data_IF_758516510899
#
_entry.id   IF_758516510899
#
_cell.length_a   1.000
_cell.length_b   1.000
_cell.length_c   1.000
_cell.angle_alpha   90.00
_cell.angle_beta   90.00
_cell.angle_gamma   90.00
#
_symmetry.space_group_name_H-M   'P 1'
#
loop_
_entity.id
_entity.type
_entity.pdbx_description
1 polymer ?
#
# COMPACT_ATOMS: atom_id res chain seq x y z
N UNK A 1 42.30 0.15 27.04
CA UNK A 1 41.24 1.17 26.41
C UNK A 1 41.84 2.52 26.99
N UNK A 2 41.82 3.83 26.19
CA UNK A 2 42.19 4.64 27.15
C UNK A 2 41.16 5.79 27.15
N UNK A 3 41.46 6.34 28.24
CA UNK A 3 40.41 7.52 28.67
C UNK A 3 39.88 8.36 27.45
N UNK A 4 40.65 8.56 26.97
CA UNK A 4 40.48 9.58 25.28
C UNK A 4 39.55 8.81 24.41
N UNK A 5 39.71 7.05 24.23
CA UNK A 5 38.98 6.86 23.04
C UNK A 5 37.66 7.02 23.39
N UNK A 6 37.23 7.15 24.51
CA UNK A 6 35.99 7.26 25.25
C UNK A 6 35.16 8.87 25.47
N UNK A 7 36.18 9.61 25.45
CA UNK A 7 36.64 11.10 25.09
C UNK A 7 35.81 11.23 23.59
N UNK A 8 36.62 10.71 22.84
CA UNK A 8 36.66 10.92 21.07
C UNK A 8 35.47 10.35 20.65
N UNK A 9 34.58 9.25 21.17
CA UNK A 9 33.39 8.79 20.70
C UNK A 9 32.44 9.88 21.02
N UNK A 10 32.08 9.80 22.47
CA UNK A 10 31.23 11.10 22.83
C UNK A 10 31.53 12.52 21.58
N UNK A 11 32.64 12.99 21.74
CA UNK A 11 32.94 14.20 20.72
C UNK A 11 32.20 14.20 19.62
N UNK A 12 32.81 12.76 18.61
CA UNK A 12 32.47 12.65 17.47
C UNK A 12 30.87 12.68 17.04
N UNK A 13 30.26 11.75 18.41
CA UNK A 13 29.04 11.63 18.16
C UNK A 13 28.16 13.08 18.65
N UNK A 14 28.44 14.16 18.92
CA UNK A 14 27.93 15.19 19.44
C UNK A 14 28.10 16.09 18.29
N UNK A 15 29.07 16.16 17.52
CA UNK A 15 29.90 16.84 16.22
C UNK A 15 29.29 16.10 14.98
N UNK A 16 28.26 15.14 15.21
CA UNK A 16 27.98 14.63 13.86
C UNK A 16 28.51 13.85 13.05
N UNK A 17 29.69 13.53 13.27
CA UNK A 17 30.85 12.98 12.37
C UNK A 17 31.07 11.64 12.75
N UNK A 18 30.19 10.78 11.49
CA UNK A 18 29.90 9.56 11.84
C UNK A 18 31.30 8.82 10.89
N UNK A 19 31.96 9.59 10.31
CA UNK A 19 32.93 8.71 9.71
C UNK A 19 34.04 8.45 11.15
N UNK A 20 34.13 9.82 11.57
CA UNK A 20 35.35 9.35 12.78
C UNK A 20 34.96 9.01 13.94
N UNK A 21 33.84 8.90 14.03
CA UNK A 21 32.89 8.13 15.09
C UNK A 21 33.17 6.80 14.86
N UNK A 22 32.64 5.94 13.68
CA UNK A 22 33.08 4.97 13.16
C UNK A 22 34.67 4.41 13.19
N UNK A 23 35.66 5.16 12.87
CA UNK A 23 36.82 5.17 13.09
C UNK A 23 37.15 4.63 14.04
N UNK A 24 36.92 5.37 15.46
CA UNK A 24 37.57 5.57 16.78
C UNK A 24 36.36 3.78 17.44
N UNK A 25 35.29 3.68 16.74
CA UNK A 25 34.75 2.36 17.77
C UNK A 25 35.91 1.27 16.98
N UNK A 26 35.73 1.31 15.74
CA UNK A 26 36.70 0.33 15.01
C UNK A 26 38.12 -0.02 15.41
N UNK A 27 38.75 1.04 16.28
CA UNK A 27 40.29 0.93 16.74
C UNK A 27 39.73 0.23 18.53
N UNK A 28 38.96 0.70 19.17
CA UNK A 28 38.32 0.16 20.25
C UNK A 28 38.16 -1.60 20.25
N UNK A 29 37.49 -1.87 19.07
CA UNK A 29 37.01 -3.13 18.72
C UNK A 29 38.04 -4.22 18.58
N UNK A 30 39.38 -3.58 17.80
CA UNK A 30 40.80 -3.97 17.68
C UNK A 30 41.48 -3.68 19.00
N UNK A 31 41.18 -2.83 19.64
CA UNK A 31 41.99 -3.21 20.91
C UNK A 31 41.69 -4.43 21.83
N UNK A 32 40.42 -4.53 22.09
CA UNK A 32 39.38 -5.70 22.59
C UNK A 32 40.16 -7.06 21.97
N UNK A 33 39.92 -7.21 21.07
CA UNK A 33 40.72 -8.41 20.16
C UNK A 33 42.10 -8.53 20.48
N UNK A 34 42.90 -7.65 20.65
CA UNK A 34 44.68 -7.66 20.99
C UNK A 34 44.54 -8.20 23.00
N UNK A 35 43.57 -7.75 23.48
CA UNK A 35 43.50 -8.12 25.19
C UNK A 35 42.65 -9.73 24.88
N UNK A 36 42.47 -10.30 24.19
CA UNK A 36 41.54 -11.86 24.32
C UNK A 36 40.18 -11.80 24.20
N UNK A 37 39.74 -10.78 24.32
CA UNK A 37 37.93 -10.30 24.45
C UNK A 37 37.57 -10.46 23.03
N UNK A 38 37.63 -11.68 22.50
CA UNK A 38 36.93 -11.86 21.24
C UNK A 38 35.50 -11.12 21.12
N UNK A 39 34.73 -11.65 22.35
CA UNK A 39 33.51 -11.38 22.08
C UNK A 39 32.68 -10.00 21.92
N UNK A 40 33.11 -9.14 23.17
CA UNK A 40 32.98 -7.76 22.84
C UNK A 40 33.72 -6.79 21.48
N UNK A 41 35.09 -7.41 21.06
CA UNK A 41 35.34 -7.16 19.88
C UNK A 41 34.46 -7.33 18.31
N UNK A 42 33.86 -8.71 18.05
CA UNK A 42 33.03 -8.81 17.41
C UNK A 42 31.66 -8.60 17.49
N UNK A 43 30.90 -8.00 18.63
CA UNK A 43 30.15 -6.86 19.08
C UNK A 43 29.88 -5.94 18.53
N UNK A 44 31.32 -5.18 18.53
CA UNK A 44 31.59 -3.87 18.06
C UNK A 44 31.89 -3.69 16.80
N UNK A 45 32.51 -4.65 16.06
CA UNK A 45 32.42 -4.41 15.01
C UNK A 45 31.05 -4.78 14.24
N UNK A 46 30.22 -5.53 14.48
CA UNK A 46 28.96 -5.90 13.81
C UNK A 46 28.39 -4.77 14.26
N UNK A 47 28.40 -3.94 14.98
CA UNK A 47 27.21 -3.13 15.12
C UNK A 47 27.55 -1.72 14.43
N UNK A 48 29.33 -1.74 13.78
CA UNK A 48 29.91 -0.79 12.63
C UNK A 48 29.80 -1.44 11.20
N UNK A 49 29.48 -2.34 11.06
CA UNK A 49 29.70 -2.95 9.38
C UNK A 49 27.93 -2.76 9.20
N UNK A 50 28.13 -2.14 7.99
CA UNK A 50 26.74 -1.71 7.35
C UNK A 50 26.02 -3.28 6.91
N UNK A 51 26.95 -4.30 7.25
CA UNK A 51 26.29 -5.54 6.71
C UNK A 51 25.15 -5.63 8.00
N UNK A 52 24.04 -5.79 8.19
CA UNK A 52 22.86 -6.68 8.76
C UNK A 52 23.34 -8.03 8.91
N UNK A 53 24.38 -8.53 9.39
CA UNK A 53 24.66 -9.56 9.77
C UNK A 53 24.92 -10.42 10.96
N UNK A 54 24.53 -9.65 12.00
CA UNK A 54 24.29 -10.13 13.60
C UNK A 54 23.15 -8.69 13.68
N UNK A 55 22.29 -8.49 13.40
CA UNK A 55 21.38 -7.85 14.53
C UNK A 55 21.38 -9.19 15.45
N UNK A 56 21.75 -8.88 16.77
CA UNK A 56 21.47 -9.92 17.66
C UNK A 56 19.84 -10.18 17.31
N UNK A 57 19.23 -11.54 17.17
CA UNK A 57 18.24 -11.54 16.86
C UNK A 57 17.27 -11.10 18.27
N UNK A 58 16.90 -10.00 17.42
CA UNK A 58 16.39 -8.56 18.45
C UNK A 58 15.34 -9.43 18.65
N UNK A 59 15.14 -9.48 19.53
CA UNK A 59 14.03 -10.69 20.47
C UNK A 59 12.35 -10.16 20.15
N UNK A 60 12.44 -11.29 18.55
CA UNK A 60 11.22 -10.30 17.93
C UNK A 60 10.25 -10.02 18.86
N UNK A 61 10.20 -8.65 18.29
CA UNK A 61 9.69 -8.01 19.23
C UNK A 61 8.20 -8.65 18.90
N UNK A 62 7.71 -10.19 19.76
CA UNK A 62 6.45 -10.96 19.60
C UNK A 62 5.59 -9.86 19.94
N UNK A 63 5.06 -9.26 19.56
CA UNK A 63 3.63 -8.45 19.60
C UNK A 63 1.88 -9.55 19.31
N UNK A 64 1.71 -10.17 19.66
CA UNK A 64 0.16 -10.04 19.70
C UNK A 64 -0.53 -9.35 18.57
N UNK A 65 -0.70 -8.75 18.10
CA UNK A 65 -0.99 -7.57 17.25
C UNK A 65 -0.48 -6.49 16.29
N UNK A 66 0.64 -6.44 16.75
CA UNK A 66 1.98 -5.75 15.22
C UNK A 66 2.31 -6.61 14.98
N UNK A 67 2.14 -6.63 13.58
CA UNK A 67 2.78 -7.40 12.41
C UNK A 67 3.73 -6.50 11.95
N UNK A 68 5.47 -6.50 12.10
CA UNK A 68 6.08 -5.98 11.05
C UNK A 68 6.12 -6.08 9.86
N UNK A 69 5.81 -5.20 8.50
CA UNK A 69 5.49 -5.71 7.01
C UNK A 69 6.89 -5.37 6.28
N UNK A 70 7.67 -6.33 5.55
CA UNK A 70 8.31 -6.30 4.64
C UNK A 70 8.01 -5.10 3.77
N UNK A 71 8.88 -4.01 3.26
CA UNK A 71 8.53 -2.99 2.51
C UNK A 71 10.06 -2.47 0.87
N UNK A 72 10.45 -3.83 1.07
CA UNK A 72 11.96 -3.69 0.38
C UNK A 72 11.42 -3.92 -0.93
N UNK A 73 10.37 -4.71 -1.34
CA UNK A 73 10.36 -5.09 -2.71
C UNK A 73 8.67 -4.33 -3.33
N UNK A 74 8.60 -3.32 -3.40
CA UNK A 74 7.61 -2.79 -3.47
C UNK A 74 7.23 -2.42 -4.94
N UNK A 75 6.23 -3.21 -5.17
CA UNK A 75 6.08 -2.17 -6.56
C UNK A 75 5.89 -0.86 -6.92
N UNK A 76 6.21 -0.45 -7.91
CA UNK A 76 6.14 1.44 -8.40
C UNK A 76 4.62 1.51 -7.94
N UNK A 77 4.15 2.47 -7.31
CA UNK A 77 2.66 2.68 -6.92
C UNK A 77 2.38 4.18 -8.11
N UNK A 78 1.96 3.62 -9.31
CA UNK A 78 0.87 4.58 -10.20
C UNK A 78 -0.35 5.67 -9.31
N UNK A 79 0.21 6.98 -8.92
CA UNK A 79 -0.93 7.45 -8.10
C UNK A 79 -1.57 8.86 -8.79
N UNK A 80 -2.54 9.01 -9.17
CA UNK A 80 -3.11 10.83 -9.13
C UNK A 80 -1.80 11.66 -8.47
N UNK A 81 -1.52 12.50 -9.54
CA UNK A 81 -0.71 13.78 -8.90
C UNK A 81 -0.81 14.31 -8.05
N UNK A 82 -2.36 14.67 -7.77
CA UNK A 82 -3.10 15.27 -6.65
C UNK A 82 -2.64 14.60 -5.14
N UNK A 83 -2.74 12.97 -5.19
CA UNK A 83 -2.58 12.21 -3.87
C UNK A 83 -1.26 12.11 -3.71
N UNK A 84 -0.34 11.82 -5.19
CA UNK A 84 1.28 11.65 -4.83
C UNK A 84 1.43 13.01 -4.55
N UNK A 85 0.97 14.37 -4.53
CA UNK A 85 1.52 15.95 -3.57
C UNK A 85 1.04 15.70 -2.48
N UNK A 86 0.09 15.21 -1.67
CA UNK A 86 -0.25 14.66 -0.47
C UNK A 86 0.36 14.30 -0.10
N UNK A 87 1.12 12.69 -0.19
CA UNK A 87 2.08 11.82 0.39
C UNK A 87 3.50 12.44 0.42
N UNK A 88 3.93 13.54 -0.59
CA UNK A 88 5.12 14.46 -0.56
C UNK A 88 4.91 15.13 1.19
N UNK A 89 4.08 16.15 0.64
CA UNK A 89 3.56 16.55 2.11
C UNK A 89 3.78 15.78 3.20
N UNK A 90 2.72 15.07 3.48
CA UNK A 90 3.55 13.75 4.53
C UNK A 90 4.75 13.32 4.85
N UNK A 91 5.88 12.83 4.03
CA UNK A 91 7.01 13.14 3.87
C UNK A 91 7.78 14.27 4.67
N UNK A 92 7.20 15.63 3.80
CA UNK A 92 7.79 16.70 4.27
C UNK A 92 7.32 17.14 5.99
N UNK A 93 6.36 17.15 6.24
CA UNK A 93 5.98 17.06 7.60
C UNK A 93 6.90 16.30 8.38
N UNK A 94 6.85 15.17 8.63
CA UNK A 94 7.52 14.35 9.13
C UNK A 94 8.92 14.54 9.25
N UNK A 95 9.43 14.57 7.96
CA UNK A 95 11.00 15.24 7.96
C UNK A 95 11.45 16.43 8.48
N UNK A 96 10.33 17.51 8.57
CA UNK A 96 11.09 18.64 9.13
C UNK A 96 10.79 18.52 10.27
N UNK A 97 10.32 17.74 11.43
CA UNK A 97 9.45 17.42 12.47
C UNK A 97 8.37 18.66 12.92
N UNK A 98 7.54 19.37 12.42
CA UNK A 98 6.27 19.96 12.64
C UNK A 98 5.45 19.58 13.44
N UNK A 99 5.29 18.39 13.74
CA UNK A 99 4.36 17.59 14.83
C UNK A 99 3.49 17.14 14.13
N UNK A 100 3.15 16.93 12.81
CA UNK A 100 2.34 16.60 12.21
C UNK A 100 2.84 14.87 11.67
N UNK A 101 1.84 14.03 12.17
CA UNK A 101 2.69 12.82 12.37
C UNK A 101 1.47 11.61 12.26
N UNK A 102 0.06 12.20 12.40
CA UNK A 102 -1.21 11.05 12.21
C UNK A 102 -1.95 11.39 11.00
N UNK A 103 -2.21 10.75 10.20
CA UNK A 103 -2.87 10.76 8.64
C UNK A 103 -4.16 9.95 8.91
N UNK A 104 -5.03 10.00 8.15
CA UNK A 104 -6.03 9.50 7.84
C UNK A 104 -6.22 9.04 6.33
N UNK A 105 -6.24 7.77 5.89
CA UNK A 105 -6.34 7.55 4.38
C UNK A 105 -7.45 7.14 4.11
N UNK A 106 -8.57 7.47 3.15
CA UNK A 106 -9.66 7.84 3.31
C UNK A 106 -9.88 7.31 1.92
N UNK A 107 -10.95 6.81 1.34
CA UNK A 107 -11.27 5.77 -0.10
C UNK A 107 -12.04 4.63 0.14
N UNK A 108 -12.47 4.52 -1.80
CA UNK A 108 -12.76 2.99 -1.75
C UNK A 108 -12.52 1.68 -1.25
N UNK A 109 -12.85 0.65 -1.40
CA UNK A 109 -11.70 -0.52 -1.45
C UNK A 109 -11.01 -0.27 -2.18
N UNK A 110 -9.53 -1.18 -2.34
CA UNK A 110 -8.87 -1.57 -3.83
C UNK A 110 -8.34 -0.29 -4.84
N UNK A 111 -8.76 1.45 -3.97
CA UNK A 111 -7.74 2.65 -4.01
C UNK A 111 -6.38 3.00 -4.05
N UNK A 112 -5.86 1.69 -3.29
CA UNK A 112 -4.03 2.13 -2.90
C UNK A 112 -3.79 2.63 -1.15
N UNK A 113 -5.04 2.60 -0.57
CA UNK A 113 -4.18 3.34 0.42
C UNK A 113 -3.21 2.43 1.62
N UNK A 114 -3.44 1.02 1.81
CA UNK A 114 -2.34 0.13 2.11
C UNK A 114 -1.20 0.28 1.46
N UNK A 115 -0.96 0.11 0.09
CA UNK A 115 0.08 0.47 -0.72
C UNK A 115 0.43 1.67 -0.82
N UNK A 116 0.29 3.00 -0.46
CA UNK A 116 0.36 4.15 -0.16
C UNK A 116 1.24 4.59 1.19
N UNK A 117 0.96 3.63 2.05
CA UNK A 117 1.45 3.79 3.24
C UNK A 117 2.54 2.90 3.75
N UNK A 118 2.81 1.90 2.49
CA UNK A 118 3.54 1.18 2.83
C UNK A 118 5.13 1.81 2.21
N UNK A 119 4.52 2.71 0.96
CA UNK A 119 5.70 3.36 0.43
C UNK A 119 5.81 4.34 0.86
N UNK A 120 5.03 5.15 2.18
CA UNK A 120 5.68 6.40 2.71
C UNK A 120 6.34 5.93 3.81
N UNK A 121 5.95 4.82 4.02
CA UNK A 121 7.44 4.19 5.04
C UNK A 121 8.82 3.82 4.23
N UNK A 122 8.40 3.52 3.19
CA UNK A 122 9.80 3.40 2.95
C UNK A 122 10.32 4.47 2.10
N UNK A 123 9.88 5.41 1.96
CA UNK A 123 10.17 7.13 1.62
C UNK A 123 10.48 7.42 2.75
N UNK A 124 10.27 7.48 3.83
CA UNK A 124 10.70 7.97 5.36
C UNK A 124 11.94 7.12 5.78
N UNK A 125 12.55 5.70 4.88
CA UNK A 125 12.97 5.00 5.44
C UNK A 125 12.88 4.13 7.07
N UNK A 126 11.46 4.07 7.39
CA UNK A 126 11.36 3.89 8.47
C UNK A 126 10.46 2.30 8.63
N UNK A 127 10.77 1.24 9.16
CA UNK A 127 10.11 0.23 9.61
C UNK A 127 8.50 0.33 9.69
N UNK A 128 7.94 -0.36 9.16
CA UNK A 128 6.25 -0.35 9.09
C UNK A 128 5.79 -1.39 9.84
N UNK A 129 4.95 -1.31 10.80
CA UNK A 129 4.47 -2.05 11.74
C UNK A 129 3.08 -1.55 10.87
N UNK A 130 2.32 -3.23 10.76
CA UNK A 130 0.69 -3.22 10.83
C UNK A 130 0.34 -3.66 11.62
N UNK A 131 -1.34 -3.21 12.17
CA UNK A 131 -2.02 -3.57 13.52
C UNK A 131 -3.65 -3.42 12.43
N UNK A 132 -4.28 -5.13 12.40
CA UNK A 132 -5.22 -5.57 11.19
C UNK A 132 -6.35 -5.50 12.69
N UNK A 133 -6.89 -4.28 12.45
CA UNK A 133 -8.16 -3.78 13.63
C UNK A 133 -9.35 -5.32 13.58
N UNK A 134 -9.39 -5.71 12.22
CA UNK A 134 -10.25 -7.23 12.12
C UNK A 134 -10.28 -7.63 13.26
N UNK A 135 -8.50 -8.26 13.82
CA UNK A 135 -8.33 -9.48 14.57
C UNK A 135 -8.67 -8.67 16.23
N UNK A 136 -8.82 -7.53 16.23
CA UNK A 136 -8.93 -6.56 17.46
C UNK A 136 -10.01 -6.93 18.20
N UNK A 137 -11.42 -7.13 17.36
CA UNK A 137 -12.61 -7.62 17.42
C UNK A 137 -13.14 -9.18 18.24
N UNK A 138 -13.55 -9.22 19.19
CA UNK A 138 -13.88 -10.08 20.16
C UNK A 138 -15.32 -10.49 20.16
N UNK A 139 -15.76 -11.41 20.09
CA UNK A 139 -17.54 -11.36 20.72
C UNK A 139 -17.55 -11.26 22.07
N UNK A 140 -17.06 -11.20 22.96
CA UNK A 140 -16.74 -11.08 24.71
C UNK A 140 -16.56 -9.68 24.99
N UNK A 141 -17.53 -9.40 26.07
CA UNK A 141 -18.27 -8.01 25.97
C UNK A 141 -16.97 -8.02 26.82
N UNK A 142 -16.03 -6.08 26.24
CA UNK A 142 -14.96 -5.58 26.95
C UNK A 142 -13.64 -6.34 26.22
N UNK A 143 -13.45 -7.65 26.11
CA UNK A 143 -12.04 -7.97 25.39
C UNK A 143 -11.92 -6.61 24.15
N UNK A 144 -12.72 -6.38 23.18
CA UNK A 144 -12.22 -5.36 22.31
C UNK A 144 -11.77 -3.91 22.90
N UNK A 145 -11.98 -3.56 23.64
CA UNK A 145 -11.23 -2.57 24.72
C UNK A 145 -10.08 -3.17 25.12
N UNK A 146 -9.69 -4.27 25.59
CA UNK A 146 -8.21 -4.60 26.64
C UNK A 146 -7.68 -4.75 24.98
N UNK A 147 -7.88 -5.44 24.13
CA UNK A 147 -7.14 -5.69 22.79
C UNK A 147 -6.83 -4.31 22.77
N UNK A 148 -7.35 -3.55 22.30
CA UNK A 148 -7.09 -1.84 21.64
C UNK A 148 -6.07 -1.01 22.93
N UNK A 149 -6.54 -1.17 24.05
CA UNK A 149 -5.19 -0.90 25.00
C UNK A 149 -3.67 -1.80 25.14
N UNK A 150 -4.10 -2.75 25.19
CA UNK A 150 -2.46 -3.64 24.22
C UNK A 150 -1.95 -2.87 23.16
N UNK A 151 -2.65 -2.83 22.26
CA UNK A 151 -1.92 -2.54 20.94
C UNK A 151 -1.20 -1.01 21.37
N UNK A 152 -2.24 -0.23 21.81
CA UNK A 152 -1.47 1.16 22.34
C UNK A 152 0.00 1.12 22.93
N UNK A 153 -0.20 0.16 24.17
CA UNK A 153 0.93 0.00 24.66
C UNK A 153 1.89 -1.01 23.91
N UNK A 154 1.69 -1.31 23.46
CA UNK A 154 2.72 -2.35 22.03
C UNK A 154 3.47 -1.28 21.49
N UNK A 155 2.65 -0.43 20.76
CA UNK A 155 2.96 0.73 19.71
C UNK A 155 3.89 1.54 20.58
N UNK A 156 3.23 2.01 21.88
CA UNK A 156 4.40 3.09 22.73
C UNK A 156 5.81 2.39 23.17
N UNK A 157 5.79 1.06 23.16
CA UNK A 157 6.91 0.38 23.63
C UNK A 157 7.76 0.37 22.39
N UNK A 158 7.44 0.29 21.36
CA UNK A 158 8.17 0.12 19.70
C UNK A 158 9.84 0.95 20.09
N UNK A 159 10.68 0.12 20.12
CA UNK A 159 11.88 0.67 20.27
C UNK A 159 11.99 2.18 18.93
N UNK A 160 12.91 3.01 18.78
CA UNK A 160 13.12 3.76 17.79
C UNK A 160 12.20 4.51 17.40
N UNK A 161 11.13 5.13 18.07
CA UNK A 161 9.74 5.77 17.78
C UNK A 161 10.18 6.52 16.21
N UNK A 162 11.33 7.54 16.22
CA UNK A 162 11.62 8.18 14.71
C UNK A 162 11.95 7.27 14.21
N UNK A 163 12.19 5.76 13.76
CA UNK A 163 11.99 4.84 13.06
C UNK A 163 10.75 4.38 12.59
N UNK A 164 9.82 4.88 13.09
CA UNK A 164 8.56 4.15 13.25
C UNK A 164 7.40 4.39 12.02
N UNK A 165 7.09 3.51 11.26
CA UNK A 165 5.44 4.18 10.77
C UNK A 165 4.60 2.98 11.22
N UNK A 166 3.46 3.27 12.08
CA UNK A 166 2.42 2.53 12.80
C UNK A 166 1.36 2.88 11.54
N UNK A 167 1.11 1.43 10.73
CA UNK A 167 -0.32 1.40 9.96
C UNK A 167 -1.43 0.37 10.80
N UNK A 168 -2.49 1.43 10.53
CA UNK A 168 -3.76 1.30 11.57
C UNK A 168 -5.06 0.35 10.43
N UNK A 169 -4.76 -0.51 10.06
CA UNK A 169 -5.28 -0.88 8.51
C UNK A 169 -6.77 -0.83 9.36
N UNK A 170 -8.10 -0.61 8.35
CA UNK A 170 -9.04 -0.97 7.87
C UNK A 170 -9.83 -0.63 9.59
N UNK A 171 -9.73 1.12 10.06
CA UNK A 171 -10.28 1.27 11.36
C UNK A 171 -11.62 1.12 10.85
N UNK A 172 -12.64 1.52 10.19
CA UNK A 172 -13.97 1.26 10.21
C UNK A 172 -14.70 0.14 10.46
N UNK A 173 -13.82 -1.10 10.66
CA UNK A 173 -14.26 -2.10 11.36
C UNK A 173 -14.93 -1.58 12.60
N UNK A 174 -14.68 -0.74 13.47
CA UNK A 174 -15.14 -0.24 14.68
C UNK A 174 -16.40 0.80 14.22
N UNK A 175 -16.66 0.72 13.18
CA UNK A 175 -18.20 1.85 12.67
C UNK A 175 -18.89 1.25 12.30
N UNK A 176 -18.31 -0.33 11.84
CA UNK A 176 -19.02 -1.36 11.23
C UNK A 176 -20.26 -1.73 12.41
N UNK A 177 -19.49 -2.46 13.25
CA UNK A 177 -20.07 -2.97 14.42
C UNK A 177 -21.37 -1.97 15.11
N UNK A 178 -21.34 -1.08 15.30
CA UNK A 178 -22.24 0.09 15.45
C UNK A 178 -23.66 -0.22 14.37
N UNK A 179 -23.28 -0.40 13.03
CA UNK A 179 -24.24 -0.88 12.81
C UNK A 179 -25.46 -2.45 12.91
N UNK A 180 -24.30 -3.08 13.32
CA UNK A 180 -24.58 -4.28 13.28
C UNK A 180 -25.07 -5.39 14.67
N UNK A 181 -24.27 -4.36 15.64
CA UNK A 181 -24.44 -4.54 17.32
C UNK A 181 -25.90 -4.53 18.25
N UNK A 182 -26.52 -5.12 18.70
CA UNK A 182 -27.29 -4.94 19.88
C UNK A 182 -26.99 -4.22 21.02
N UNK A 183 -25.88 -3.53 20.94
CA UNK A 183 -25.36 -3.26 22.49
C UNK A 183 -24.37 -1.55 21.56
N UNK A 184 -24.94 -0.68 21.85
CA UNK A 184 -24.86 0.91 20.44
C UNK A 184 -23.33 1.23 22.12
N UNK A 185 -24.04 0.82 23.29
CA UNK A 185 -23.00 0.98 24.69
C UNK A 185 -21.73 0.82 24.84
N UNK A 186 -21.64 -0.11 24.25
CA UNK A 186 -19.99 -1.13 24.15
C UNK A 186 -19.30 -0.35 22.73
N UNK A 187 -20.03 -0.42 21.56
CA UNK A 187 -19.26 0.75 20.95
C UNK A 187 -18.81 2.06 20.63
N UNK A 188 -19.81 2.52 21.64
CA UNK A 188 -19.72 4.19 22.16
C UNK A 188 -18.15 4.03 23.06
N UNK A 189 -18.03 3.10 24.06
CA UNK A 189 -16.48 2.46 25.03
C UNK A 189 -15.45 2.68 24.42
N UNK A 190 -15.28 1.59 23.04
CA UNK A 190 -14.92 1.40 22.19
C UNK A 190 -13.87 2.73 21.46
N UNK A 191 -15.00 3.38 20.53
CA UNK A 191 -14.57 4.61 20.09
C UNK A 191 -13.89 5.44 21.05
N UNK A 192 -14.41 5.82 22.30
CA UNK A 192 -14.00 6.62 23.15
C UNK A 192 -12.19 5.91 24.11
N UNK A 193 -12.23 4.99 23.96
CA UNK A 193 -11.24 4.55 24.22
C UNK A 193 -9.47 4.41 23.28
N UNK A 194 -10.28 4.53 21.98
CA UNK A 194 -9.43 4.90 20.79
C UNK A 194 -8.81 6.68 20.70
N UNK A 195 -10.24 7.04 20.62
CA UNK A 195 -10.10 8.33 21.24
C UNK A 195 -8.79 8.78 22.06
N UNK A 196 -8.86 8.65 23.50
CA UNK A 196 -8.04 8.63 24.29
C UNK A 196 -6.55 7.85 24.15
N UNK A 197 -6.28 6.81 23.34
CA UNK A 197 -4.99 6.44 23.30
C UNK A 197 -4.50 6.91 22.20
N UNK A 198 -5.44 7.55 21.41
CA UNK A 198 -4.67 8.71 20.09
C UNK A 198 -4.26 9.64 20.73
N UNK A 199 -4.83 10.57 21.53
CA UNK A 199 -4.68 11.45 22.16
C UNK A 199 -3.49 11.18 23.52
N UNK A 200 -3.07 10.07 23.91
CA UNK A 200 -2.37 9.70 24.48
C UNK A 200 -0.85 9.26 23.95
N UNK A 201 -0.95 8.54 22.83
CA UNK A 201 0.17 8.97 21.93
C UNK A 201 1.12 10.28 21.69
N UNK A 202 0.26 11.09 21.30
CA UNK A 202 0.35 12.60 21.07
C UNK A 202 1.20 13.04 22.10
N UNK A 203 0.93 13.07 23.25
CA UNK A 203 1.76 13.56 24.49
C UNK A 203 3.14 12.84 24.56
N UNK A 204 3.07 10.76 24.25
CA UNK A 204 4.12 10.46 24.95
C UNK A 204 5.56 10.11 23.62
N UNK A 205 4.46 9.89 22.08
CA UNK A 205 5.44 9.29 21.27
C UNK A 205 5.15 10.56 20.19
N UNK A 206 5.84 11.75 19.87
CA UNK A 206 5.64 12.85 19.00
C UNK A 206 6.35 12.19 17.94
N UNK A 207 6.96 11.08 17.75
CA UNK A 207 7.84 11.08 16.56
C UNK A 207 7.78 9.51 15.81
N UNK A 208 6.78 8.85 16.60
CA UNK A 208 6.07 7.54 15.55
C UNK A 208 4.78 8.59 14.57
N UNK A 209 5.09 8.15 13.06
CA UNK A 209 4.18 8.77 12.47
C UNK A 209 3.06 7.31 12.57
N UNK A 210 1.90 7.50 12.53
CA UNK A 210 0.63 6.92 12.37
C UNK A 210 -0.11 6.97 11.37
N UNK A 211 -0.25 6.14 10.43
CA UNK A 211 -1.52 6.61 9.47
C UNK A 211 -2.39 5.34 9.64
N UNK A 212 -3.65 5.60 9.13
CA UNK A 212 -4.99 4.81 9.39
C UNK A 212 -5.27 5.11 8.19
N UNK A 213 -5.83 3.87 8.09
CA UNK A 213 -7.00 3.39 6.62
C UNK A 213 -8.55 3.61 7.00
N UNK A 214 -9.27 3.92 6.17
CA UNK A 214 -10.93 3.42 5.91
C UNK A 214 -11.26 3.55 4.53
N UNK A 215 -12.53 2.39 4.59
CA UNK A 215 -13.24 2.70 3.56
C UNK A 215 -14.78 3.51 3.93
N UNK A 216 -14.62 3.77 4.78
CA UNK A 216 -16.35 4.21 5.48
C UNK A 216 -16.11 5.95 5.87
N UNK A 217 -15.53 6.83 5.26
CA UNK A 217 -15.15 8.18 6.22
C UNK A 217 -16.54 8.67 6.49
N UNK A 218 -17.21 8.85 5.21
CA UNK A 218 -18.92 9.59 6.03
C UNK A 218 -19.75 8.33 7.19
N UNK A 219 -19.04 7.38 7.50
CA UNK A 219 -19.58 6.70 8.62
C UNK A 219 -18.83 6.86 10.13
N UNK A 220 -17.68 7.85 9.70
CA UNK A 220 -16.53 8.06 10.76
C UNK A 220 -17.37 9.07 11.91
N UNK A 221 -16.87 9.24 13.12
CA UNK A 221 -17.22 9.75 14.21
C UNK A 221 -16.02 11.08 13.58
N UNK A 222 -16.89 12.32 13.61
CA UNK A 222 -16.25 13.72 13.82
C UNK A 222 -15.13 13.78 14.89
N UNK A 223 -14.93 13.15 15.95
CA UNK A 223 -14.26 13.43 17.64
C UNK A 223 -12.87 12.56 16.71
N UNK A 224 -13.14 11.12 16.15
CA UNK A 224 -12.25 10.62 15.52
C UNK A 224 -11.52 11.19 14.54
N UNK A 225 -11.70 12.17 13.63
CA UNK A 225 -11.87 12.35 12.47
C UNK A 225 -10.68 14.00 13.27
N UNK A 226 -10.89 14.51 14.08
CA UNK A 226 -10.11 15.36 14.50
C UNK A 226 -8.67 15.27 15.13
N UNK A 227 -8.49 13.50 15.40
CA UNK A 227 -7.55 13.44 15.83
C UNK A 227 -6.24 13.25 14.76
N UNK A 228 -6.50 12.64 13.74
CA UNK A 228 -5.84 13.13 12.48
C UNK A 228 -5.33 14.44 12.21
N UNK A 229 -3.92 14.83 12.00
CA UNK A 229 -3.54 15.97 11.28
C UNK A 229 -3.66 16.13 10.04
N UNK A 230 -4.09 15.24 9.11
CA UNK A 230 -4.56 15.41 7.94
C UNK A 230 -5.47 13.84 7.46
N UNK A 231 -6.00 14.21 6.50
CA UNK A 231 -7.16 12.93 5.67
C UNK A 231 -6.76 13.34 4.68
N UNK A 232 -6.07 12.15 4.08
CA UNK A 232 -5.81 12.17 2.58
C UNK A 232 -6.84 11.36 1.45
N UNK A 233 -7.44 11.90 0.41
CA UNK A 233 -8.74 11.56 -0.17
C UNK A 233 -7.91 10.34 -1.34
N UNK A 234 -8.10 9.27 -1.19
CA UNK A 234 -7.83 8.19 -2.25
C UNK A 234 -8.99 7.85 -3.10
N UNK A 235 -10.04 8.78 -3.37
CA UNK A 235 -10.83 8.31 -4.50
C UNK A 235 -10.88 9.31 -5.94
N UNK A 236 -9.70 10.11 -5.54
CA UNK A 236 -9.23 10.96 -6.80
C UNK A 236 -8.63 10.72 -7.84
N UNK A 237 -9.32 9.95 -8.33
CA UNK A 237 -9.14 9.26 -9.69
C UNK A 237 -9.73 8.89 -10.50
N UNK A 238 -8.83 10.38 -12.30
CA UNK A 238 -9.36 10.17 -13.14
C UNK A 238 -9.76 9.14 -14.15
N UNK A 239 -10.65 9.14 -14.83
CA UNK A 239 -10.54 7.99 -15.80
C UNK A 239 -9.13 7.82 -16.70
N UNK A 240 -8.43 8.73 -17.02
CA UNK A 240 -7.35 9.20 -17.52
C UNK A 240 -6.23 8.32 -16.33
N UNK A 241 -6.43 8.42 -15.60
CA UNK A 241 -5.13 7.84 -14.36
C UNK A 241 -5.56 6.29 -14.15
N UNK A 242 -7.13 6.33 -14.05
CA UNK A 242 -7.08 4.75 -13.99
C UNK A 242 -6.57 3.98 -15.09
N UNK A 243 -6.84 4.41 -16.57
CA UNK A 243 -6.30 3.95 -17.72
C UNK A 243 -4.78 3.70 -17.89
N UNK A 244 -4.04 4.99 -17.60
CA UNK A 244 -2.57 4.84 -17.20
C UNK A 244 -1.65 3.43 -15.95
N UNK A 245 -3.08 3.81 -14.75
CA UNK A 245 -2.45 2.88 -14.18
C UNK A 245 -2.92 0.98 -14.59
N UNK A 246 -4.08 0.88 -15.53
CA UNK A 246 -4.14 -0.58 -16.44
C UNK A 246 -2.84 -0.33 -17.14
N UNK A 247 -2.34 0.53 -17.93
CA UNK A 247 -1.39 -0.27 -18.88
C UNK A 247 0.03 -0.25 -18.22
N UNK A 248 0.01 0.31 -16.95
CA UNK A 248 1.41 0.09 -16.01
C UNK A 248 1.12 -1.64 -15.46
N UNK A 249 0.18 -2.01 -15.00
CA UNK A 249 -0.33 -3.54 -14.66
C UNK A 249 -0.01 -4.54 -15.92
N UNK A 250 -0.92 -3.79 -17.40
CA UNK A 250 -0.75 -4.44 -18.79
C UNK A 250 0.49 -5.07 -19.13
N UNK A 251 1.21 -3.74 -19.07
CA UNK A 251 2.87 -3.78 -19.37
C UNK A 251 3.47 -4.48 -18.33
N UNK A 252 3.74 -4.37 -17.28
CA UNK A 252 3.85 -5.34 -16.07
C UNK A 252 3.85 -7.21 -16.48
N UNK A 253 2.21 -7.45 -16.23
CA UNK A 253 2.34 -8.51 -16.34
C UNK A 253 2.31 -9.48 -17.86
N UNK A 254 2.02 -8.99 -18.42
CA UNK A 254 2.25 -9.44 -20.27
C UNK A 254 3.54 -9.84 -20.42
N UNK A 255 4.34 -9.18 -19.73
CA UNK A 255 6.17 -10.01 -19.70
C UNK A 255 6.34 -11.68 -19.66
N UNK A 256 5.58 -11.86 -18.71
CA UNK A 256 5.51 -13.47 -17.52
C UNK A 256 4.60 -14.32 -18.76
N UNK A 257 3.92 -13.89 -20.08
CA UNK A 257 3.33 -14.88 -20.84
C UNK A 257 3.68 -14.89 -22.01
N UNK A 258 4.41 -16.07 -22.53
CA UNK A 258 4.53 -16.58 -23.91
C UNK A 258 3.40 -16.66 -24.93
N UNK A 259 3.38 -16.05 -26.39
CA UNK A 259 2.37 -16.21 -27.36
C UNK A 259 1.08 -15.77 -27.01
N UNK A 260 0.74 -14.33 -26.12
CA UNK A 260 0.41 -13.15 -26.19
C UNK A 260 1.15 -11.97 -27.01
N UNK A 261 0.19 -11.62 -28.06
CA UNK A 261 0.69 -10.47 -28.90
C UNK A 261 0.15 -8.87 -27.56
N UNK A 262 0.88 -8.08 -27.87
CA UNK A 262 0.61 -6.73 -26.65
C UNK A 262 0.04 -6.04 -27.72
N UNK A 263 -1.30 -5.79 -27.55
CA UNK A 263 -1.97 -4.99 -28.33
C UNK A 263 -2.78 -3.66 -27.36
N UNK A 264 -1.91 -2.48 -27.27
CA UNK A 264 -2.08 -1.46 -26.30
C UNK A 264 -3.35 -0.52 -26.50
N UNK A 265 -3.38 -0.22 -27.85
CA UNK A 265 -4.39 0.38 -28.30
C UNK A 265 -5.62 -0.44 -28.40
N UNK A 266 -5.79 -1.28 -28.42
CA UNK A 266 -7.00 -2.14 -28.24
C UNK A 266 -7.54 -2.42 -26.54
N UNK A 267 -6.47 -2.56 -25.77
CA UNK A 267 -6.59 -2.29 -24.52
C UNK A 267 -7.10 -1.27 -24.11
N UNK A 268 -6.19 -0.22 -24.00
CA UNK A 268 -6.90 1.04 -23.62
C UNK A 268 -8.32 1.45 -24.22
N UNK A 269 -8.94 1.21 -25.78
CA UNK A 269 -9.72 1.20 -26.11
C UNK A 269 -11.13 0.28 -25.52
N UNK A 270 -10.81 -0.64 -24.90
CA UNK A 270 -11.97 -1.39 -24.22
C UNK A 270 -11.95 -0.83 -22.79
N UNK A 271 -10.95 -0.28 -21.87
CA UNK A 271 -11.33 0.84 -21.17
C UNK A 271 -11.95 1.89 -21.15
N UNK A 272 -11.68 2.13 -22.27
CA UNK A 272 -12.45 3.61 -22.56
C UNK A 272 -13.86 3.48 -22.79
N UNK A 273 -14.57 2.51 -23.47
CA UNK A 273 -15.68 1.85 -23.49
C UNK A 273 -16.25 1.37 -22.45
N UNK A 274 -15.72 1.01 -21.34
CA UNK A 274 -16.61 0.63 -20.02
C UNK A 274 -17.41 1.71 -19.18
N UNK A 275 -18.51 1.19 -19.10
CA UNK A 275 -19.13 2.56 -18.56
C UNK A 275 -18.61 2.91 -16.97
N UNK A 276 -17.59 2.26 -16.28
CA UNK A 276 -16.92 2.75 -14.85
C UNK A 276 -15.60 1.86 -15.44
N UNK A 277 -14.34 2.68 -15.05
CA UNK A 277 -13.01 1.92 -14.99
C UNK A 277 -13.43 1.88 -13.63
N UNK A 278 -12.81 0.33 -13.10
CA UNK A 278 -12.83 0.01 -11.41
C UNK A 278 -11.28 0.46 -11.16
N UNK A 279 -11.34 1.02 -10.07
CA UNK A 279 -10.23 0.78 -8.98
C UNK A 279 -9.13 -0.11 -8.76
N UNK A 280 -7.78 0.78 -8.73
CA UNK A 280 -6.52 -0.57 -9.10
C UNK A 280 -6.45 -1.24 -9.00
N UNK A 281 -7.00 -1.64 -7.57
CA UNK A 281 -7.11 -2.96 -6.62
C UNK A 281 -7.74 -4.26 -7.34
N UNK A 282 -9.26 -3.36 -7.98
CA UNK A 282 -10.01 -4.35 -9.07
C UNK A 282 -9.33 -4.70 -10.61
N UNK A 283 -8.80 -3.49 -11.25
CA UNK A 283 -8.16 -3.46 -12.28
C UNK A 283 -6.89 -4.30 -12.55
N UNK A 284 -5.79 -4.22 -11.54
CA UNK A 284 -4.90 -5.64 -11.04
C UNK A 284 -5.75 -6.84 -11.63
N UNK A 285 -6.53 -6.93 -10.22
CA UNK A 285 -7.33 -8.44 -10.49
C UNK A 285 -7.95 -8.59 -11.62
N UNK A 286 -8.33 -8.01 -12.20
CA UNK A 286 -9.07 -7.81 -14.10
C UNK A 286 -7.74 -8.40 -15.06
N UNK A 287 -6.97 -7.44 -14.74
CA UNK A 287 -5.53 -7.47 -16.08
C UNK A 287 -4.92 -8.95 -15.55
N UNK A 288 -4.56 -9.20 -14.51
CA UNK A 288 -4.00 -10.25 -14.25
C UNK A 288 -4.80 -11.46 -14.19
N UNK A 289 -6.15 -11.64 -14.42
CA UNK A 289 -6.90 -12.85 -14.52
C UNK A 289 -7.15 -13.09 -15.99
N UNK A 290 -7.56 -11.92 -16.51
CA UNK A 290 -7.68 -11.69 -18.16
C UNK A 290 -6.35 -12.49 -18.74
N UNK A 291 -5.13 -11.99 -18.60
CA UNK A 291 -4.00 -12.66 -18.81
C UNK A 291 -3.85 -14.13 -18.35
N UNK A 292 -3.98 -14.52 -17.65
CA UNK A 292 -3.74 -16.35 -16.79
C UNK A 292 -4.73 -16.96 -17.61
N UNK A 293 -5.77 -16.69 -17.84
CA UNK A 293 -6.30 -17.36 -18.01
C UNK A 293 -7.01 -17.17 -19.56
N UNK A 294 -6.02 -16.77 -19.96
CA UNK A 294 -6.04 -16.67 -21.94
C UNK A 294 -6.01 -18.15 -22.37
N UNK A 295 -6.62 -18.14 -23.41
CA UNK A 295 -6.11 -19.78 -24.30
C UNK A 295 -4.87 -19.47 -24.58
N UNK A 296 -4.15 -20.83 -24.66
CA UNK A 296 -2.46 -20.24 -24.98
C UNK A 296 -2.19 -20.83 -26.44
N UNK A 297 -3.54 -21.22 -27.44
CA UNK A 297 -3.80 -21.03 -28.52
C UNK A 297 -4.02 -19.67 -29.38
N UNK A 298 -4.23 -18.75 -28.73
CA UNK A 298 -5.25 -17.19 -29.11
C UNK A 298 -4.19 -16.23 -28.26
N UNK A 299 -3.20 -15.30 -29.30
CA UNK A 299 -2.41 -14.19 -29.01
C UNK A 299 -3.41 -12.98 -28.86
N UNK A 300 -4.90 -12.99 -28.58
CA UNK A 300 -5.42 -11.70 -28.22
C UNK A 300 -7.06 -12.20 -27.65
N UNK A 301 -7.22 -13.94 -26.69
CA UNK A 301 -8.10 -13.92 -25.93
C UNK A 301 -8.11 -13.31 -24.83
N UNK A 302 -7.08 -12.61 -23.76
CA UNK A 302 -7.39 -12.07 -23.14
C UNK A 302 -8.03 -10.43 -23.36
N UNK A 303 -7.88 -10.13 -24.37
CA UNK A 303 -8.88 -9.27 -24.61
C UNK A 303 -10.48 -8.80 -24.92
N UNK A 304 -10.52 -10.04 -25.33
CA UNK A 304 -12.29 -10.91 -24.81
C UNK A 304 -12.70 -10.90 -23.92
N UNK A 305 -11.71 -11.30 -22.72
CA UNK A 305 -11.69 -11.68 -21.53
C UNK A 305 -11.83 -10.29 -20.49
N UNK A 306 -11.22 -9.24 -21.04
CA UNK A 306 -11.04 -8.13 -20.59
C UNK A 306 -12.58 -7.25 -20.67
N UNK A 307 -12.66 -7.51 -22.05
CA UNK A 307 -14.17 -6.94 -22.48
C UNK A 307 -15.02 -7.73 -21.71
N UNK A 308 -15.09 -9.26 -21.63
CA UNK A 308 -16.18 -9.40 -20.68
C UNK A 308 -16.39 -8.97 -19.10
N UNK A 309 -14.69 -8.61 -18.61
CA UNK A 309 -15.46 -8.62 -17.41
C UNK A 309 -15.43 -7.13 -16.88
N UNK A 310 -14.92 -6.31 -18.23
CA UNK A 310 -15.64 -4.79 -18.07
C UNK A 310 -16.52 -4.12 -18.40
N UNK A 311 -17.36 -4.54 -19.67
CA UNK A 311 -18.20 -3.98 -20.33
C UNK A 311 -19.61 -5.00 -20.34
N UNK A 312 -19.35 -6.67 -20.76
CA UNK A 312 -20.33 -7.55 -20.07
C UNK A 312 -19.90 -8.15 -21.64
N UNK A 313 -21.13 -9.32 -21.64
CA UNK A 313 -20.61 -10.63 -22.73
C UNK A 313 -20.16 -10.38 -24.20
N UNK A 314 -19.13 -10.77 -24.49
CA UNK A 314 -18.74 -10.35 -25.90
C UNK A 314 -19.90 -10.92 -26.84
N UNK A 315 -19.97 -12.00 -26.16
CA UNK A 315 -20.67 -13.01 -27.29
C UNK A 315 -21.85 -12.67 -27.60
N UNK A 316 -22.38 -12.12 -26.79
CA UNK A 316 -24.26 -11.58 -27.03
C UNK A 316 -24.21 -10.16 -27.96
N UNK A 317 -23.29 -9.38 -28.06
CA UNK A 317 -23.07 -8.46 -28.86
C UNK A 317 -22.89 -9.21 -30.19
N UNK A 318 -23.50 -7.93 -31.24
CA UNK A 318 -23.42 -8.22 -32.71
C UNK A 318 -22.32 -7.64 -33.59
N UNK A 319 -21.83 -7.66 -34.32
CA UNK A 319 -20.91 -6.62 -35.07
C UNK A 319 -21.11 -5.35 -34.96
N UNK A 320 -22.02 -4.92 -35.25
CA UNK A 320 -22.66 -3.78 -36.08
C UNK A 320 -22.87 -2.67 -34.19
N UNK A 321 -23.02 -3.81 -33.19
CA UNK A 321 -22.90 -2.88 -32.03
C UNK A 321 -21.60 -2.98 -31.40
N UNK A 322 -20.88 -3.58 -31.66
CA UNK A 322 -19.49 -3.36 -31.57
C UNK A 322 -18.72 -2.19 -32.25
N UNK A 323 -19.42 -1.72 -33.61
CA UNK A 323 -18.89 -0.78 -34.52
C UNK A 323 -19.40 0.21 -34.53
N UNK A 324 -20.85 0.24 -33.50
CA UNK A 324 -21.51 1.82 -33.46
C UNK A 324 -20.50 1.99 -31.66
N UNK A 325 -20.09 0.72 -30.98
CA UNK A 325 -19.42 1.09 -29.79
C UNK A 325 -17.34 1.23 -30.26
N UNK A 326 -17.46 1.98 -31.35
CA UNK A 326 -16.21 2.23 -32.38
C UNK A 326 -15.21 1.30 -32.64
N UNK A 327 -15.78 0.14 -31.94
CA UNK A 327 -14.45 -0.63 -32.21
C UNK A 327 -14.33 -0.76 -34.19
N UNK A 328 -13.46 -0.57 -34.71
CA UNK A 328 -12.84 -0.83 -36.59
C UNK A 328 -12.72 -2.33 -36.86
N UNK A 329 -13.27 -2.67 -38.17
CA UNK A 329 -12.66 -4.07 -38.24
C UNK A 329 -11.72 -4.76 -37.57
N UNK A 330 -10.59 -4.65 -38.09
CA UNK A 330 -9.94 -4.94 -37.80
C UNK A 330 -9.86 -5.71 -35.91
N UNK A 331 -10.29 -4.82 -35.08
CA UNK A 331 -10.05 -4.89 -33.50
C UNK A 331 -11.18 -5.73 -33.35
N UNK A 332 -12.71 -5.57 -34.14
CA UNK A 332 -13.61 -6.61 -34.25
C UNK A 332 -12.94 -7.71 -34.47
N UNK A 333 -12.34 -8.27 -35.81
CA UNK A 333 -11.71 -9.76 -35.59
C UNK A 333 -10.89 -10.18 -34.91
N UNK A 334 -10.35 -9.24 -34.07
CA UNK A 334 -9.31 -10.17 -33.10
C UNK A 334 -9.93 -10.25 -31.67
N UNK A 335 -11.10 -9.52 -31.75
CA UNK A 335 -12.24 -9.52 -30.26
C UNK A 335 -13.27 -10.97 -30.75
N UNK A 336 -13.37 -10.94 -31.87
CA UNK A 336 -14.67 -12.34 -32.30
C UNK A 336 -13.77 -13.25 -32.96
N UNK A 337 -12.55 -13.25 -33.28
CA UNK A 337 -11.77 -13.99 -33.88
C UNK A 337 -12.42 -14.48 -35.34
N UNK A 338 -13.31 -14.07 -35.81
CA UNK A 338 -13.67 -13.73 -36.96
C UNK A 338 -13.08 -13.07 -38.13
N UNK A 339 -12.57 -13.85 -38.83
CA UNK A 339 -11.59 -13.23 -40.43
C UNK A 339 -11.92 -11.63 -40.55
N UNK A 340 -11.39 -10.56 -41.05
CA UNK A 340 -11.58 -9.63 -41.22
C UNK A 340 -12.48 -9.10 -42.08
N UNK A 341 -12.25 -10.39 -43.52
CA UNK A 341 -13.52 -10.63 -44.74
C UNK A 341 -14.55 -10.59 -43.77
N UNK A 342 -14.98 -11.31 -43.07
CA UNK A 342 -16.32 -12.03 -42.27
C UNK A 342 -16.78 -10.72 -42.18
N UNK A 343 -15.59 -9.96 -40.90
CA UNK A 343 -16.27 -8.95 -40.01
C UNK A 343 -17.13 -7.81 -41.69
N UNK A 344 -15.76 -7.56 -42.57
CA UNK A 344 -16.85 -6.60 -43.06
C UNK A 344 -18.23 -7.09 -44.09
N UNK A 345 -18.45 -8.01 -44.80
CA UNK A 345 -18.81 -8.96 -45.43
C UNK A 345 -20.34 -8.77 -44.60
N UNK A 346 -20.34 -9.05 -43.25
CA UNK A 346 -21.59 -8.93 -41.58
C UNK A 346 -22.05 -7.68 -41.79
N UNK A 347 -21.14 -6.26 -41.90
CA UNK A 347 -21.64 -5.13 -41.88
C UNK A 347 -22.34 -4.25 -42.77
N UNK A 348 -21.61 -4.60 -44.24
CA UNK A 348 -21.87 -4.05 -45.39
C UNK A 348 -23.71 -4.73 -45.78
N UNK A 349 -24.03 -6.07 -44.98
CA UNK A 349 -25.24 -6.75 -45.18
C UNK A 349 -26.27 -6.52 -44.69
N UNK A 350 -26.02 -5.19 -43.28
CA UNK A 350 -26.64 -4.78 -43.15
C UNK A 350 -27.51 -3.13 -42.67
N UNK A 351 -26.30 -2.30 -43.51
CA UNK A 351 -25.87 -0.95 -44.39
C UNK A 351 -27.46 -1.09 -45.26
N UNK A 352 -27.44 -2.61 -46.48
CA UNK A 352 -28.29 -2.55 -47.15
C UNK A 352 -29.63 -2.72 -47.31
N UNK A 353 -29.72 -3.86 -45.75
CA UNK A 353 -31.28 -3.83 -44.64
C UNK A 353 -31.51 -2.71 -44.14
N UNK A 354 -30.89 -1.86 -43.76
CA UNK A 354 -31.64 -0.41 -43.44
C UNK A 354 -32.19 0.46 -44.41
N UNK A 355 -31.45 0.75 -45.41
CA UNK A 355 -32.20 1.64 -46.59
C UNK A 355 -33.22 0.70 -47.17
#
# INVERSE_FOLDING_TARGET
MKKQNVLNLIKYHVERNENSFRNEAIAIARYFDSIGDYQLSEYIMGLMSEANLYSPQSSAFESEFLKQVEIRNLEALNLPLEITEDIKGIINAVNHNVGINKFLFEGLPGSGKTEAAKNVARLLDRSLFRVDFENLIDSKLGQTNKNIIKVFREINMLPNANKVVVLLDEIDVIALDRINSNDIREMGRVTSTILRELDRLTDLNKEIVLIATTNLYSNFDKALIRRFDAVINFNRYSDEDLIEVAEYYFSSFIKNFKGISKDTRLFKKILKTAKKIPYPGELKNIIKTSLAFSDVGSEYDYLKRLYNSLIGSLDQKDINQLHEEGFTVREIEKLKGESKSAVSRKLKREEVDSE
#
